data_IF_193566894610
#
_entry.id   IF_193566894610
#
_cell.length_a   1.000
_cell.length_b   1.000
_cell.length_c   1.000
_cell.angle_alpha   90.00
_cell.angle_beta   90.00
_cell.angle_gamma   90.00
#
_symmetry.space_group_name_H-M   'P 1'
#
loop_
_entity.id
_entity.type
_entity.pdbx_description
1 polymer ?
#
# COMPACT_ATOMS: atom_id res chain seq x y z
N UNK A 1 -21.91 23.54 1.18
CA UNK A 1 -20.48 24.78 0.56
C UNK A 1 -21.21 24.81 -0.80
N UNK A 2 -20.85 25.90 -1.49
CA UNK A 2 -21.66 26.70 -2.80
C UNK A 2 -20.52 25.55 -3.51
N UNK A 3 -21.41 25.80 -4.90
CA UNK A 3 -20.75 24.38 -5.87
C UNK A 3 -19.36 25.37 -6.40
N UNK A 4 -19.63 26.74 -6.99
CA UNK A 4 -18.59 27.90 -7.12
C UNK A 4 -17.18 27.80 -5.88
N UNK A 5 -18.06 27.59 -4.96
CA UNK A 5 -16.53 27.68 -3.75
C UNK A 5 -15.91 26.37 -3.66
N UNK A 6 -16.40 25.13 -4.10
CA UNK A 6 -15.88 23.89 -4.02
C UNK A 6 -15.07 23.42 -5.47
N UNK A 7 -15.68 24.60 -6.67
CA UNK A 7 -15.14 24.11 -8.42
C UNK A 7 -13.75 25.13 -7.58
N UNK A 8 -13.44 26.43 -7.48
CA UNK A 8 -12.23 27.18 -7.35
C UNK A 8 -11.21 26.45 -6.45
N UNK A 9 -11.80 25.57 -5.23
CA UNK A 9 -10.85 24.88 -4.40
C UNK A 9 -10.20 23.36 -4.97
N UNK A 10 -11.05 22.96 -6.21
CA UNK A 10 -10.44 21.78 -6.69
C UNK A 10 -9.88 21.89 -7.79
N UNK A 11 -10.00 23.25 -8.15
CA UNK A 11 -9.28 23.71 -9.69
C UNK A 11 -9.90 23.48 -10.93
N UNK A 12 -11.23 23.42 -10.66
CA UNK A 12 -12.21 22.73 -12.04
C UNK A 12 -13.06 23.92 -11.99
N UNK A 13 -12.74 24.16 -13.74
CA UNK A 13 -14.43 24.94 -14.62
C UNK A 13 -15.51 24.30 -14.01
N UNK A 14 -16.47 25.19 -13.34
CA UNK A 14 -17.43 25.14 -13.63
C UNK A 14 -18.77 25.47 -14.53
N UNK A 15 -19.22 24.62 -14.90
CA UNK A 15 -20.07 24.71 -15.95
C UNK A 15 -21.65 24.24 -15.58
N UNK A 16 -22.28 25.44 -14.98
CA UNK A 16 -23.95 25.47 -14.45
C UNK A 16 -23.78 26.17 -13.35
N UNK A 17 -24.66 26.24 -11.99
CA UNK A 17 -25.20 27.07 -11.60
C UNK A 17 -24.44 26.78 -10.39
N UNK A 18 -23.61 28.08 -9.99
CA UNK A 18 -22.48 27.96 -8.83
C UNK A 18 -23.00 28.28 -7.13
N UNK A 19 -24.28 28.34 -7.44
CA UNK A 19 -25.22 28.40 -5.88
C UNK A 19 -25.52 27.37 -5.52
N UNK A 20 -25.56 26.29 -6.11
CA UNK A 20 -26.30 25.35 -5.70
C UNK A 20 -25.29 24.78 -4.54
N UNK A 21 -25.59 24.30 -3.52
CA UNK A 21 -25.30 24.05 -1.85
C UNK A 21 -24.99 22.44 -2.16
N UNK A 22 -23.86 21.96 -1.92
CA UNK A 22 -23.20 20.51 -2.01
C UNK A 22 -22.95 20.52 -0.42
N UNK A 23 -23.05 19.19 -0.13
CA UNK A 23 -22.85 18.53 1.02
C UNK A 23 -22.25 17.67 1.52
N UNK A 24 -22.46 16.55 0.38
CA UNK A 24 -21.56 15.62 -0.05
C UNK A 24 -21.21 15.07 -1.12
N UNK A 25 -20.24 14.02 -1.39
CA UNK A 25 -19.81 12.95 -2.70
C UNK A 25 -20.77 11.93 -2.18
N UNK A 26 -21.30 11.49 -3.47
CA UNK A 26 -22.29 10.34 -3.84
C UNK A 26 -21.64 9.25 -4.89
N UNK A 27 -22.00 8.16 -5.28
CA UNK A 27 -21.86 7.10 -6.36
C UNK A 27 -22.76 7.67 -7.19
N UNK A 28 -22.66 7.70 -8.56
CA UNK A 28 -23.35 7.90 -9.77
C UNK A 28 -25.18 7.41 -9.95
N UNK A 29 -24.66 5.85 -8.95
CA UNK A 29 -26.14 5.03 -8.90
C UNK A 29 -26.99 5.55 -8.09
N UNK A 30 -26.22 6.66 -6.42
CA UNK A 30 -27.06 6.59 -5.53
C UNK A 30 -26.94 8.19 -4.99
N UNK A 31 -26.53 9.13 -6.15
CA UNK A 31 -26.82 10.58 -6.08
C UNK A 31 -27.77 10.95 -5.90
N UNK A 32 -28.24 12.13 -5.27
CA UNK A 32 -29.79 13.04 -4.92
C UNK A 32 -29.36 14.48 -4.62
N UNK A 33 -30.32 15.13 -4.64
CA UNK A 33 -30.19 16.79 -4.55
C UNK A 33 -29.19 16.87 -3.42
N UNK A 34 -28.15 18.00 -3.57
CA UNK A 34 -27.44 18.54 -2.57
C UNK A 34 -26.16 17.63 -2.88
N UNK A 35 -26.13 16.26 -3.61
CA UNK A 35 -24.74 15.31 -4.20
C UNK A 35 -23.40 16.16 -4.86
N UNK A 36 -22.60 15.74 -4.68
CA UNK A 36 -21.86 15.68 -5.79
C UNK A 36 -21.60 14.35 -6.41
N UNK A 37 -21.55 13.87 -7.46
CA UNK A 37 -20.79 12.74 -8.56
C UNK A 37 -19.62 12.68 -8.75
N UNK A 38 -19.34 11.96 -9.80
CA UNK A 38 -18.11 12.04 -10.49
C UNK A 38 -18.36 10.86 -11.50
N UNK A 39 -17.55 11.13 -12.87
CA UNK A 39 -17.46 9.89 -13.98
C UNK A 39 -15.91 9.89 -14.34
N UNK A 40 -15.34 8.76 -13.63
CA UNK A 40 -13.71 8.49 -14.18
C UNK A 40 -13.84 7.15 -15.15
N UNK A 41 -14.56 6.27 -14.85
CA UNK A 41 -14.27 5.09 -15.04
C UNK A 41 -16.00 5.63 -16.52
N UNK A 42 -15.44 5.19 -17.50
CA UNK A 42 -16.34 4.98 -18.98
C UNK A 42 -17.25 4.05 -18.72
N UNK A 43 -17.12 3.12 -18.00
CA UNK A 43 -18.12 2.27 -18.15
C UNK A 43 -19.43 2.84 -17.43
N UNK A 44 -19.49 3.70 -16.66
CA UNK A 44 -20.37 4.36 -15.81
C UNK A 44 -21.34 5.33 -16.73
N UNK A 45 -20.64 5.57 -18.14
CA UNK A 45 -21.27 6.83 -19.18
C UNK A 45 -22.32 6.83 -18.95
N UNK A 46 -23.39 5.87 -19.40
CA UNK A 46 -24.85 6.03 -19.56
C UNK A 46 -25.33 6.21 -18.37
N UNK A 47 -24.77 5.86 -16.98
CA UNK A 47 -25.64 6.35 -15.71
C UNK A 47 -25.82 8.40 -15.73
N UNK A 48 -24.88 8.65 -16.31
CA UNK A 48 -25.12 10.32 -16.38
C UNK A 48 -25.78 11.17 -16.61
N UNK A 49 -26.91 10.56 -17.45
CA UNK A 49 -28.01 10.92 -18.17
C UNK A 49 -29.26 10.55 -17.30
N UNK A 50 -28.72 9.48 -16.29
CA UNK A 50 -30.05 9.09 -15.12
C UNK A 50 -29.76 9.61 -13.80
N UNK A 51 -28.52 10.47 -13.44
CA UNK A 51 -27.96 10.86 -11.86
C UNK A 51 -29.14 11.59 -11.55
N UNK A 52 -29.10 11.55 -10.24
CA UNK A 52 -30.17 12.50 -9.25
C UNK A 52 -29.03 13.82 -8.64
N UNK A 53 -27.45 13.62 -9.10
CA UNK A 53 -26.74 14.70 -8.35
C UNK A 53 -27.32 16.25 -9.04
N UNK A 54 -26.56 16.90 -7.99
CA UNK A 54 -26.67 18.32 -8.32
C UNK A 54 -25.61 18.97 -9.13
N UNK A 55 -24.48 18.09 -8.93
CA UNK A 55 -23.63 18.06 -9.42
C UNK A 55 -22.66 16.97 -10.08
N UNK A 56 -21.80 17.27 -10.86
CA UNK A 56 -20.73 15.80 -11.62
C UNK A 56 -19.47 16.33 -11.85
N UNK A 57 -18.42 15.78 -11.40
CA UNK A 57 -17.09 16.07 -12.10
C UNK A 57 -17.08 14.98 -12.78
N UNK A 58 -16.62 15.79 -14.30
CA UNK A 58 -16.37 15.38 -15.96
C UNK A 58 -14.73 15.95 -16.26
N UNK A 59 -14.71 14.78 -17.13
CA UNK A 59 -13.38 14.84 -17.85
C UNK A 59 -13.91 16.41 -18.66
N UNK A 60 -12.30 17.11 -19.11
CA UNK A 60 -13.11 18.39 -20.04
C UNK A 60 -13.76 18.58 -21.05
N UNK A 61 -13.39 16.80 -22.20
CA UNK A 61 -14.16 17.07 -23.20
C UNK A 61 -15.82 15.84 -23.16
N UNK A 62 -15.94 15.74 -21.67
CA UNK A 62 -17.10 14.97 -21.85
C UNK A 62 -18.37 15.22 -22.24
N UNK A 63 -19.31 14.55 -22.92
CA UNK A 63 -20.49 15.17 -23.33
C UNK A 63 -21.14 15.90 -21.82
N UNK A 64 -22.14 16.66 -22.47
CA UNK A 64 -22.99 17.53 -21.53
C UNK A 64 -23.73 16.33 -20.27
N UNK A 65 -24.15 16.88 -18.84
CA UNK A 65 -24.63 16.04 -18.07
C UNK A 65 -26.36 17.23 -17.77
N UNK A 66 -27.33 16.39 -17.24
CA UNK A 66 -28.09 17.00 -17.01
C UNK A 66 -28.12 17.60 -15.63
N UNK A 67 -27.45 17.77 -15.23
CA UNK A 67 -26.98 18.72 -13.87
C UNK A 67 -25.54 19.80 -14.47
N UNK A 68 -25.33 20.66 -12.70
CA UNK A 68 -23.93 21.03 -12.70
C UNK A 68 -22.86 20.48 -12.75
N UNK A 69 -21.58 20.82 -13.65
CA UNK A 69 -20.57 19.85 -14.23
C UNK A 69 -19.58 20.82 -13.66
N UNK A 70 -18.15 19.92 -13.16
CA UNK A 70 -16.84 20.28 -12.63
C UNK A 70 -16.33 19.87 -13.75
N UNK A 71 -15.66 20.52 -14.50
CA UNK A 71 -14.75 19.97 -15.69
C UNK A 71 -13.59 19.81 -14.94
N UNK A 72 -12.88 18.69 -15.13
CA UNK A 72 -11.43 18.50 -14.37
C UNK A 72 -10.04 17.58 -15.82
N UNK A 73 -9.19 18.13 -15.81
CA UNK A 73 -8.07 17.43 -16.46
C UNK A 73 -7.75 16.03 -15.84
N UNK A 74 -8.11 15.72 -14.66
CA UNK A 74 -8.22 14.09 -14.21
C UNK A 74 -9.51 14.41 -12.98
N UNK A 75 -10.87 13.42 -13.47
CA UNK A 75 -11.79 13.36 -12.79
C UNK A 75 -11.81 12.55 -11.89
N UNK A 76 -10.83 11.71 -11.74
CA UNK A 76 -10.55 10.91 -10.01
C UNK A 76 -9.66 11.74 -9.05
N UNK A 77 -8.95 12.16 -9.68
CA UNK A 77 -7.94 13.43 -8.81
C UNK A 77 -8.99 14.13 -7.87
N UNK A 78 -9.66 15.07 -8.74
CA UNK A 78 -10.34 15.97 -8.54
C UNK A 78 -11.52 15.32 -7.42
N UNK A 79 -12.23 14.15 -7.69
CA UNK A 79 -13.15 13.51 -6.53
C UNK A 79 -12.41 13.05 -5.49
N UNK A 80 -10.96 12.92 -5.39
CA UNK A 80 -10.35 12.25 -4.18
C UNK A 80 -10.27 14.13 -3.48
N UNK A 81 -10.21 14.36 -4.18
CA UNK A 81 -9.97 16.16 -3.65
C UNK A 81 -11.61 16.78 -2.85
N UNK A 82 -12.16 16.51 -3.65
CA UNK A 82 -13.31 16.70 -2.73
C UNK A 82 -14.11 16.10 -1.78
N UNK A 83 -13.80 15.04 -1.71
CA UNK A 83 -14.02 13.75 -0.29
C UNK A 83 -13.03 14.75 0.77
N UNK A 84 -11.92 15.14 0.56
CA UNK A 84 -11.11 15.98 1.55
C UNK A 84 -11.74 17.36 1.63
N UNK A 85 -12.42 17.93 1.09
CA UNK A 85 -12.86 19.31 1.24
C UNK A 85 -14.22 19.28 1.71
N UNK A 86 -14.94 18.15 1.31
CA UNK A 86 -16.38 17.90 2.26
C UNK A 86 -16.47 16.68 2.80
N UNK A 87 -15.10 16.09 3.04
CA UNK A 87 -15.32 15.42 3.99
C UNK A 87 -15.42 15.70 5.96
N UNK A 88 -15.93 14.92 6.68
CA UNK A 88 -15.41 15.24 8.10
C UNK A 88 -14.62 14.84 8.64
N UNK A 89 -13.39 15.02 8.25
CA UNK A 89 -11.79 15.07 8.57
C UNK A 89 -12.03 15.70 10.55
N UNK A 90 -12.80 15.20 11.46
CA UNK A 90 -12.74 15.84 12.66
C UNK A 90 -11.28 15.31 13.17
N UNK A 91 -10.44 15.71 13.37
CA UNK A 91 -9.03 15.48 14.05
C UNK A 91 -9.17 16.08 14.93
N UNK A 92 -8.96 15.13 16.33
CA UNK A 92 -8.96 14.99 17.43
C UNK A 92 -8.22 16.63 17.59
N UNK A 93 -8.54 17.30 18.94
CA UNK A 93 -7.70 18.90 19.71
C UNK A 93 -6.80 17.98 19.85
N UNK A 94 -5.98 19.43 19.71
CA UNK A 94 -4.47 18.56 20.47
C UNK A 94 -4.44 19.06 22.43
N UNK A 95 -3.17 18.17 22.68
CA UNK A 95 -3.18 18.08 23.83
C UNK A 95 -2.92 16.21 24.14
N UNK A 96 -2.64 15.96 25.48
CA UNK A 96 -2.54 14.92 25.88
C UNK A 96 -3.45 14.20 26.60
N UNK A 97 -4.22 13.06 26.31
CA UNK A 97 -5.33 12.70 27.45
C UNK A 97 -4.78 12.05 28.83
N UNK A 98 -5.81 12.43 29.65
CA UNK A 98 -5.74 12.44 30.65
C UNK A 98 -4.90 10.52 31.45
N UNK A 99 -5.44 9.84 30.20
CA UNK A 99 -5.08 7.95 30.45
C UNK A 99 -3.76 8.28 29.60
N UNK A 100 -3.57 8.99 28.95
CA UNK A 100 -1.65 8.53 28.26
C UNK A 100 -1.15 8.61 29.13
N UNK A 101 0.28 7.85 28.76
CA UNK A 101 1.69 7.48 29.81
C UNK A 101 2.49 7.88 29.03
N UNK A 102 2.77 9.31 29.06
CA UNK A 102 4.17 10.25 28.71
C UNK A 102 5.58 9.96 29.30
N UNK A 103 6.41 9.22 29.26
CA UNK A 103 7.73 10.01 30.13
C UNK A 103 8.13 11.45 29.99
N UNK A 104 8.21 11.48 31.12
CA UNK A 104 9.09 12.57 31.20
C UNK A 104 9.67 14.07 30.44
N UNK A 105 10.57 12.40 29.48
CA UNK A 105 11.76 13.31 28.81
C UNK A 105 11.40 13.05 27.10
N UNK A 106 10.10 12.85 26.53
CA UNK A 106 9.32 13.06 25.91
C UNK A 106 9.08 14.61 25.14
N UNK A 107 9.68 14.38 23.86
CA UNK A 107 9.61 16.01 23.07
C UNK A 107 8.58 15.96 21.96
N UNK A 108 7.43 16.78 22.91
CA UNK A 108 6.65 17.13 21.80
C UNK A 108 6.49 18.32 21.44
N UNK A 109 6.29 18.23 19.81
CA UNK A 109 5.89 19.16 18.79
C UNK A 109 4.45 20.19 19.08
N UNK A 110 4.49 21.37 18.51
CA UNK A 110 2.96 22.28 18.82
C UNK A 110 2.07 21.29 17.68
N UNK A 111 0.88 21.38 18.78
CA UNK A 111 -0.30 20.69 18.27
C UNK A 111 -0.13 19.46 18.28
N UNK A 112 0.44 18.34 19.14
CA UNK A 112 0.26 17.00 19.50
C UNK A 112 -0.98 16.54 19.72
N UNK A 113 -1.94 15.83 18.98
CA UNK A 113 -2.85 14.93 19.80
C UNK A 113 -2.22 13.63 20.57
N UNK A 114 -2.20 13.06 21.60
CA UNK A 114 -2.50 11.69 22.27
C UNK A 114 -3.53 11.26 22.65
N UNK A 115 -4.12 10.41 22.17
CA UNK A 115 -5.33 9.71 22.50
C UNK A 115 -5.30 9.03 24.03
N UNK A 116 -6.51 8.13 24.41
CA UNK A 116 -6.85 7.55 25.78
C UNK A 116 -5.87 6.53 25.45
N UNK A 117 -5.20 6.13 26.48
CA UNK A 117 -4.36 4.85 26.64
C UNK A 117 -3.07 4.68 26.12
N UNK A 118 -2.69 5.61 25.35
CA UNK A 118 -1.68 5.70 24.72
C UNK A 118 -0.42 5.65 25.35
N UNK A 119 0.87 5.42 24.80
CA UNK A 119 2.46 5.05 25.80
C UNK A 119 3.45 5.67 24.50
N UNK A 120 4.03 6.53 25.69
CA UNK A 120 5.11 7.17 24.81
C UNK A 120 6.09 7.27 26.06
N UNK A 121 7.56 6.79 24.94
CA UNK A 121 8.44 5.68 25.89
C UNK A 121 9.69 6.91 25.99
N UNK A 122 10.55 6.67 26.72
CA UNK A 122 11.83 7.31 27.48
C UNK A 122 12.77 8.18 25.82
N UNK A 123 12.55 9.47 25.54
CA UNK A 123 13.26 10.29 25.02
C UNK A 123 13.08 10.11 23.40
N UNK A 124 11.56 9.63 23.34
CA UNK A 124 10.69 9.77 22.11
C UNK A 124 10.44 10.66 21.69
N UNK A 125 10.68 11.52 20.37
CA UNK A 125 10.23 12.92 19.51
C UNK A 125 9.06 12.69 18.95
N UNK A 126 8.26 13.40 19.28
CA UNK A 126 6.86 13.63 18.24
C UNK A 126 6.87 14.94 17.35
N UNK A 127 6.74 15.12 16.26
CA UNK A 127 6.64 16.34 15.47
C UNK A 127 5.05 16.73 15.63
N UNK A 128 5.10 17.86 15.14
CA UNK A 128 4.06 19.13 15.07
C UNK A 128 2.98 18.77 14.50
N UNK A 129 1.78 18.41 15.00
CA UNK A 129 0.13 18.36 14.43
C UNK A 129 0.05 16.53 13.81
N UNK A 130 1.55 16.51 14.74
CA UNK A 130 1.15 14.84 14.85
C UNK A 130 -0.40 13.92 15.84
N UNK A 131 -0.68 13.11 15.10
CA UNK A 131 -2.11 12.46 16.42
C UNK A 131 -1.86 11.11 16.78
N UNK A 132 -1.90 10.62 17.71
CA UNK A 132 -1.92 9.48 18.45
C UNK A 132 -3.10 9.06 19.05
N UNK A 133 -3.42 8.06 17.84
CA UNK A 133 -5.03 7.59 18.58
C UNK A 133 -5.12 6.49 19.45
N UNK A 134 -5.69 5.86 20.25
CA UNK A 134 -6.03 5.46 21.68
C UNK A 134 -5.31 4.07 21.26
N UNK A 135 -4.45 3.82 22.39
CA UNK A 135 -3.34 2.39 22.44
C UNK A 135 -2.45 2.53 21.51
N UNK A 136 -1.74 3.38 20.92
CA UNK A 136 -0.93 3.52 20.49
C UNK A 136 0.68 3.72 21.01
N UNK A 137 1.19 2.67 20.49
CA UNK A 137 2.59 2.10 21.82
C UNK A 137 3.98 3.04 21.22
N UNK A 138 4.69 4.19 21.63
CA UNK A 138 6.08 4.62 20.76
C UNK A 138 6.89 3.97 21.68
N UNK A 139 8.01 3.48 21.37
CA UNK A 139 9.13 3.24 21.78
C UNK A 139 10.05 3.77 22.40
N UNK A 140 11.04 3.40 23.37
CA UNK A 140 11.74 4.54 23.51
C UNK A 140 12.54 4.83 22.45
N UNK A 141 13.24 6.40 22.93
CA UNK A 141 13.97 7.02 20.97
C UNK A 141 13.54 6.80 20.06
N UNK A 142 12.39 6.50 19.71
CA UNK A 142 11.68 6.55 18.53
C UNK A 142 11.34 8.16 17.80
N UNK A 143 11.38 7.92 16.89
CA UNK A 143 10.85 9.46 16.54
C UNK A 143 9.51 8.95 14.77
N UNK A 144 8.82 10.08 15.61
CA UNK A 144 7.64 10.28 14.44
C UNK A 144 7.95 11.88 13.63
N UNK A 145 7.88 11.82 12.84
CA UNK A 145 7.87 13.32 12.07
C UNK A 145 6.31 14.10 12.10
N UNK A 146 6.70 15.25 11.79
CA UNK A 146 5.05 16.54 11.63
C UNK A 146 4.40 15.43 10.82
N UNK A 147 2.71 16.22 11.14
CA UNK A 147 1.56 15.68 10.46
C UNK A 147 1.20 14.44 10.39
N UNK A 148 1.62 13.50 11.19
CA UNK A 148 1.52 12.08 10.98
C UNK A 148 0.17 11.57 11.30
N UNK A 149 -0.11 10.40 10.99
CA UNK A 149 -1.62 9.71 12.09
C UNK A 149 -1.37 8.86 12.27
N UNK A 150 -0.76 8.14 13.23
CA UNK A 150 -1.34 6.90 14.05
C UNK A 150 -2.63 6.31 14.26
N UNK A 151 -3.30 5.54 13.75
CA UNK A 151 -4.58 4.90 14.42
C UNK A 151 -4.32 3.98 15.35
N UNK A 152 -5.29 3.34 15.80
CA UNK A 152 -5.61 2.94 17.26
C UNK A 152 -4.93 1.58 17.10
N UNK A 153 -3.90 1.13 18.14
CA UNK A 153 -3.29 0.02 18.18
C UNK A 153 -2.22 -0.08 17.68
N UNK A 154 -1.71 1.16 16.83
CA UNK A 154 -0.20 0.91 15.98
C UNK A 154 1.01 0.65 17.22
N UNK A 155 1.55 0.00 16.83
CA UNK A 155 3.21 0.07 18.08
C UNK A 155 4.39 0.45 16.65
N UNK A 156 5.22 1.57 17.42
CA UNK A 156 6.50 1.69 17.03
C UNK A 156 7.70 1.41 18.16
N UNK A 157 8.30 0.57 17.45
CA UNK A 157 9.15 -0.16 18.58
C UNK A 157 10.28 1.60 18.65
N UNK A 158 11.17 0.66 19.84
CA UNK A 158 12.65 1.66 19.88
C UNK A 158 13.03 2.18 18.92
N UNK A 159 13.97 3.14 18.80
CA UNK A 159 14.76 4.10 18.01
C UNK A 159 14.00 4.29 16.55
N UNK A 160 12.65 3.23 16.36
CA UNK A 160 12.75 3.27 14.68
C UNK A 160 11.95 4.81 14.23
N UNK A 161 12.46 5.31 13.09
CA UNK A 161 11.67 6.62 12.87
C UNK A 161 11.02 6.92 11.62
N UNK A 162 9.95 7.16 11.79
CA UNK A 162 8.95 7.98 10.50
C UNK A 162 9.00 9.07 10.08
N UNK A 163 9.35 9.30 9.20
CA UNK A 163 9.03 10.57 8.45
C UNK A 163 7.91 11.54 8.84
N UNK A 164 7.96 12.73 7.73
CA UNK A 164 6.62 13.55 8.14
C UNK A 164 5.47 12.83 6.95
N UNK A 165 3.77 13.31 7.54
CA UNK A 165 2.70 12.96 6.95
C UNK A 165 2.63 11.12 6.52
N UNK A 166 3.24 10.38 7.61
CA UNK A 166 3.23 8.91 7.33
C UNK A 166 1.66 8.59 8.16
N UNK A 167 1.02 7.52 7.83
CA UNK A 167 -0.75 7.28 7.85
C UNK A 167 -0.09 6.07 8.33
N UNK A 168 -0.51 5.18 9.36
CA UNK A 168 -0.68 4.15 9.86
C UNK A 168 -1.72 3.54 10.36
N UNK A 169 -2.02 2.62 9.62
CA UNK A 169 -3.79 1.85 9.99
C UNK A 169 -3.63 0.79 11.23
N UNK A 170 -5.00 0.45 11.74
CA UNK A 170 -4.94 -0.05 13.29
C UNK A 170 -4.27 -1.57 13.17
N UNK A 171 -3.57 -1.52 14.09
CA UNK A 171 -3.02 -2.58 14.89
C UNK A 171 -1.09 -2.70 14.34
N UNK A 172 -1.39 -1.79 13.17
CA UNK A 172 0.29 -1.97 12.80
C UNK A 172 1.43 -2.03 13.41
N UNK A 173 2.30 -3.10 13.28
CA UNK A 173 4.12 -3.07 13.85
C UNK A 173 4.71 -2.65 13.20
N UNK A 174 5.98 -1.74 13.67
CA UNK A 174 6.92 -1.16 13.22
C UNK A 174 7.99 -1.34 13.96
N UNK A 175 8.96 -2.25 13.50
CA UNK A 175 10.56 -2.20 14.26
C UNK A 175 10.11 -3.55 15.29
N UNK A 176 9.29 -4.79 15.01
CA UNK A 176 9.24 -5.88 15.36
C UNK A 176 10.19 -6.78 14.96
N UNK A 177 10.91 -7.46 16.16
CA UNK A 177 12.00 -8.56 16.09
C UNK A 177 12.13 -9.33 14.43
N UNK A 178 12.87 -8.99 13.65
CA UNK A 178 13.51 -10.26 12.42
C UNK A 178 13.15 -11.24 12.92
N UNK A 179 12.76 -12.40 12.02
CA UNK A 179 13.06 -13.86 12.01
C UNK A 179 14.01 -14.63 11.60
N UNK A 180 15.32 -14.51 13.33
CA UNK A 180 16.87 -14.51 12.90
C UNK A 180 17.03 -15.98 14.04
N UNK A 181 17.48 -17.23 13.60
CA UNK A 181 17.84 -17.99 14.63
C UNK A 181 18.89 -18.54 13.84
N UNK A 182 20.19 -19.55 14.66
CA UNK A 182 21.11 -20.03 14.43
C UNK A 182 20.74 -21.39 14.90
N UNK A 183 20.19 -22.69 14.07
CA UNK A 183 20.25 -24.09 14.43
C UNK A 183 21.63 -24.45 14.76
N UNK A 184 21.78 -25.00 15.84
CA UNK A 184 22.99 -26.18 16.12
C UNK A 184 22.70 -27.35 16.19
N UNK A 185 23.84 -28.44 15.52
CA UNK A 185 23.87 -29.45 15.34
C UNK A 185 22.88 -30.78 16.03
N UNK A 186 22.46 -30.07 17.47
CA UNK A 186 21.34 -31.23 17.96
C UNK A 186 19.88 -30.58 17.64
N UNK A 187 19.47 -28.99 16.63
CA UNK A 187 18.36 -29.12 16.48
C UNK A 187 17.77 -27.93 17.16
N UNK A 188 18.37 -27.29 18.31
CA UNK A 188 17.68 -26.35 18.75
C UNK A 188 18.50 -24.72 18.08
N UNK A 189 17.16 -23.82 18.35
CA UNK A 189 17.17 -22.82 17.75
C UNK A 189 17.79 -21.68 18.96
N UNK A 190 18.97 -21.01 18.45
CA UNK A 190 19.26 -19.77 19.42
C UNK A 190 18.52 -18.46 18.08
N UNK A 191 18.10 -17.79 19.21
CA UNK A 191 17.76 -16.43 18.88
C UNK A 191 18.94 -15.69 18.25
N UNK A 192 19.17 -14.94 17.22
CA UNK A 192 20.03 -13.38 16.83
C UNK A 192 18.86 -11.83 17.95
N UNK A 193 20.10 -12.02 18.47
CA UNK A 193 19.22 -10.75 19.31
C UNK A 193 18.83 -9.49 17.30
N UNK A 194 17.52 -8.89 17.27
CA UNK A 194 17.43 -7.58 16.46
C UNK A 194 17.75 -6.67 16.94
N UNK A 195 18.83 -5.81 16.82
CA UNK A 195 18.86 -4.52 17.60
C UNK A 195 19.01 -3.47 16.38
N UNK A 196 18.79 -3.50 15.01
CA UNK A 196 18.46 -1.94 14.85
C UNK A 196 17.40 -2.16 14.75
N UNK A 197 16.95 -0.85 13.53
CA UNK A 197 15.95 -0.23 13.10
C UNK A 197 14.94 -0.41 12.14
N UNK A 198 14.00 0.11 12.02
CA UNK A 198 13.08 0.41 11.17
C UNK A 198 13.00 2.36 10.62
N UNK A 199 13.29 2.46 9.10
CA UNK A 199 13.02 3.90 8.72
C UNK A 199 11.80 3.85 7.41
N UNK A 200 10.76 4.81 7.91
CA UNK A 200 9.98 5.01 7.23
C UNK A 200 9.59 6.38 6.83
N UNK A 201 10.34 6.51 5.49
CA UNK A 201 10.70 8.08 4.92
C UNK A 201 8.79 8.74 4.58
N UNK A 202 8.90 10.17 4.57
CA UNK A 202 7.64 10.81 4.43
C UNK A 202 6.84 10.12 3.41
N UNK A 203 5.32 10.95 3.45
CA UNK A 203 4.01 10.64 2.64
C UNK A 203 3.89 9.10 2.23
N UNK A 204 4.32 8.05 3.31
CA UNK A 204 4.29 6.71 3.43
C UNK A 204 2.82 6.14 3.73
N UNK A 205 2.15 5.19 3.40
CA UNK A 205 1.04 4.75 3.98
C UNK A 205 1.00 3.60 4.46
N UNK A 206 0.43 3.34 5.72
CA UNK A 206 0.90 1.46 6.00
C UNK A 206 -0.93 1.01 6.57
N UNK A 207 -1.18 -0.03 5.89
CA UNK A 207 -2.25 -0.73 5.96
C UNK A 207 -2.24 -1.34 7.47
N UNK A 208 -3.27 -1.04 8.04
CA UNK A 208 -4.06 -2.16 9.43
C UNK A 208 -3.39 -3.98 9.20
N UNK A 209 -2.41 -4.08 10.75
CA UNK A 209 -2.05 -5.18 11.07
C UNK A 209 -0.73 -5.36 9.93
N UNK A 210 -0.18 -4.70 9.21
CA UNK A 210 0.57 -4.78 8.90
C UNK A 210 1.84 -4.67 9.62
N UNK A 211 2.99 -5.74 9.50
CA UNK A 211 3.96 -5.59 10.22
C UNK A 211 5.41 -5.78 9.24
N UNK A 212 6.24 -4.66 9.98
CA UNK A 212 7.96 -4.67 9.59
C UNK A 212 8.80 -4.52 10.29
N UNK A 213 9.95 -5.77 10.07
CA UNK A 213 10.45 -6.25 11.07
C UNK A 213 11.97 -5.65 10.68
N UNK A 214 12.47 -5.15 11.99
CA UNK A 214 14.12 -4.41 12.32
C UNK A 214 15.00 -5.56 12.12
N UNK A 215 16.18 -5.73 11.54
CA UNK A 215 17.32 -6.52 11.61
C UNK A 215 17.97 -6.54 12.53
N UNK A 216 19.27 -7.80 12.44
CA UNK A 216 19.90 -7.50 13.63
C UNK A 216 20.83 -6.88 13.43
N UNK A 217 21.55 -6.38 12.24
CA UNK A 217 22.46 -4.92 11.70
C UNK A 217 21.80 -4.43 10.31
N UNK A 218 22.63 -3.34 10.21
CA UNK A 218 22.12 -2.07 9.38
C UNK A 218 20.58 -1.66 9.61
N UNK A 219 19.52 -1.41 8.43
CA UNK A 219 18.07 -1.00 8.60
C UNK A 219 16.66 -1.68 7.73
N UNK A 220 15.99 -1.67 8.15
CA UNK A 220 15.14 -2.14 7.21
C UNK A 220 14.02 -0.82 6.62
N UNK A 221 13.83 -0.14 5.66
CA UNK A 221 14.10 1.12 4.82
C UNK A 221 12.31 0.98 4.07
N UNK A 222 11.49 2.06 4.43
CA UNK A 222 10.23 2.26 3.19
C UNK A 222 10.30 3.33 2.81
N UNK A 223 10.97 3.65 1.13
CA UNK A 223 11.09 4.65 0.46
C UNK A 223 9.97 5.36 0.57
N UNK A 224 9.87 7.02 0.24
CA UNK A 224 8.84 8.04 0.26
C UNK A 224 8.05 7.71 -0.67
N UNK A 225 6.47 7.89 0.10
CA UNK A 225 5.27 7.82 -0.71
C UNK A 225 4.76 5.97 -1.54
N UNK A 226 5.35 5.24 -1.11
CA UNK A 226 4.87 4.43 -0.90
C UNK A 226 3.62 3.95 0.13
N UNK A 227 2.65 3.07 -0.94
CA UNK A 227 1.80 2.54 0.18
C UNK A 227 1.69 1.54 0.20
N UNK A 228 1.53 0.89 1.18
CA UNK A 228 1.17 -0.53 2.11
C UNK A 228 0.18 -0.85 2.58
N UNK A 229 -0.60 -2.23 2.02
CA UNK A 229 -1.92 -1.77 2.13
C UNK A 229 -2.14 -3.37 3.23
N UNK A 230 -2.96 -3.53 3.86
CA UNK A 230 -3.39 -4.34 5.10
C UNK A 230 -2.53 -5.80 5.04
N UNK A 231 -2.37 -6.24 6.06
CA UNK A 231 -1.53 -7.39 6.13
C UNK A 231 -0.17 -7.85 5.85
N UNK A 232 0.32 -6.75 5.20
CA UNK A 232 1.49 -7.00 4.08
C UNK A 232 2.40 -7.33 5.21
N UNK A 233 3.69 -8.51 5.30
CA UNK A 233 4.60 -8.89 6.01
C UNK A 233 6.45 -8.19 5.44
N UNK A 234 6.73 -7.06 5.75
CA UNK A 234 7.88 -6.53 5.43
C UNK A 234 9.52 -7.30 6.05
N UNK A 235 9.70 -8.47 5.87
CA UNK A 235 10.66 -8.86 7.08
C UNK A 235 12.29 -7.99 6.89
N UNK A 236 12.88 -8.52 7.60
CA UNK A 236 14.35 -7.76 8.45
C UNK A 236 14.97 -7.50 7.32
N UNK A 237 15.48 -6.41 7.03
CA UNK A 237 16.52 -5.69 6.36
C UNK A 237 16.06 -5.49 4.77
N UNK A 238 14.63 -5.30 4.40
CA UNK A 238 14.25 -4.98 3.43
C UNK A 238 14.57 -3.82 3.30
N UNK A 239 14.89 -3.57 1.71
CA UNK A 239 14.93 -2.24 1.32
C UNK A 239 13.98 -1.83 0.13
N UNK A 240 12.82 -0.88 0.09
CA UNK A 240 11.81 -0.76 -0.62
C UNK A 240 12.12 1.15 -1.05
N UNK A 241 11.72 0.88 -2.41
CA UNK A 241 11.86 2.15 -3.59
C UNK A 241 10.56 2.94 -3.11
N UNK A 242 11.25 4.55 -3.35
CA UNK A 242 10.03 5.30 -3.90
C UNK A 242 9.33 5.18 -4.17
N UNK A 243 7.60 5.29 -3.80
CA UNK A 243 6.44 4.88 -4.77
C UNK A 243 5.87 3.74 -4.65
N UNK A 244 7.04 2.46 -4.37
CA UNK A 244 6.16 1.38 -4.27
C UNK A 244 4.80 1.43 -4.09
N UNK A 245 3.95 0.29 -4.41
CA UNK A 245 2.61 -0.14 -3.93
C UNK A 245 2.59 -1.53 -3.70
N UNK A 246 2.64 -1.81 -2.71
CA UNK A 246 2.32 -3.20 -1.63
C UNK A 246 0.77 -3.33 -1.22
N UNK A 247 0.17 -4.58 -2.10
CA UNK A 247 -1.68 -4.69 -2.36
C UNK A 247 -1.60 -5.67 -1.27
N UNK A 248 -2.43 -6.14 -0.22
CA UNK A 248 -3.05 -6.64 0.58
C UNK A 248 -2.34 -8.30 0.88
N UNK A 249 -1.62 -8.29 1.87
CA UNK A 249 -1.31 -9.76 1.85
C UNK A 249 0.21 -9.94 1.52
N UNK A 250 0.95 -9.11 0.59
CA UNK A 250 2.37 -9.35 0.13
C UNK A 250 2.87 -9.85 1.21
N UNK A 251 3.77 -10.87 1.03
CA UNK A 251 4.95 -10.94 2.02
C UNK A 251 6.40 -11.24 0.65
N UNK A 252 7.38 -10.33 1.95
CA UNK A 252 8.87 -9.75 1.21
C UNK A 252 9.98 -10.61 1.94
N UNK A 253 10.44 -11.76 1.78
CA UNK A 253 11.05 -12.08 2.76
C UNK A 253 12.71 -11.48 2.56
N UNK A 254 13.29 -11.59 4.18
CA UNK A 254 14.86 -11.03 4.32
C UNK A 254 15.42 -10.82 3.22
N UNK A 255 16.06 -9.01 3.79
CA UNK A 255 17.29 -8.87 2.70
C UNK A 255 17.46 -8.69 1.50
N UNK A 256 15.75 -8.48 1.27
CA UNK A 256 15.62 -8.43 -0.19
C UNK A 256 15.04 -6.73 -0.80
N UNK A 257 15.65 -6.23 -1.80
CA UNK A 257 15.45 -4.96 -2.52
C UNK A 257 14.23 -4.59 -3.56
N UNK A 258 13.57 -3.49 -3.03
CA UNK A 258 12.49 -3.20 -4.31
C UNK A 258 13.22 -1.86 -4.44
N UNK A 259 13.11 -1.77 -6.12
CA UNK A 259 13.42 -0.69 -6.49
C UNK A 259 12.44 0.40 -6.69
N UNK A 260 12.10 1.64 -7.58
CA UNK A 260 11.04 2.87 -7.47
C UNK A 260 10.03 2.27 -8.02
N UNK A 261 8.55 2.87 -7.68
CA UNK A 261 7.91 2.28 -8.40
C UNK A 261 6.96 0.95 -8.63
N UNK A 262 7.74 -0.06 -7.83
CA UNK A 262 7.38 -1.29 -7.74
C UNK A 262 5.71 -1.37 -7.69
N UNK A 263 4.93 -2.53 -8.27
CA UNK A 263 3.45 -2.91 -8.08
C UNK A 263 3.76 -3.94 -7.78
N UNK A 264 3.34 -4.64 -6.55
CA UNK A 264 2.55 -6.01 -6.28
C UNK A 264 1.39 -6.21 -5.72
N UNK A 265 0.79 -6.98 -6.32
CA UNK A 265 -0.48 -7.42 -6.22
C UNK A 265 -0.62 -8.22 -5.26
N UNK A 266 -1.46 -8.40 -4.54
CA UNK A 266 -2.32 -9.08 -3.70
C UNK A 266 -1.83 -10.29 -3.81
N UNK A 267 -1.52 -10.97 -2.54
CA UNK A 267 -0.74 -11.95 -2.03
C UNK A 267 0.72 -12.62 -2.81
N UNK A 268 1.46 -11.56 -3.23
CA UNK A 268 2.41 -11.83 -4.25
C UNK A 268 3.66 -12.17 -2.81
N UNK A 269 4.43 -13.07 -2.98
CA UNK A 269 5.15 -13.81 -2.23
C UNK A 269 7.00 -13.64 -2.67
N UNK A 270 8.02 -12.92 -2.18
CA UNK A 270 9.06 -12.49 -2.56
C UNK A 270 10.41 -13.63 -2.01
N UNK A 271 10.67 -13.79 -2.44
CA UNK A 271 11.80 -14.48 -1.93
C UNK A 271 13.12 -14.11 -1.36
N UNK A 272 13.81 -14.33 -0.28
CA UNK A 272 15.01 -13.31 0.63
C UNK A 272 16.31 -13.54 -0.64
N UNK A 273 16.92 -12.02 -0.12
CA UNK A 273 18.14 -11.60 -1.10
C UNK A 273 17.71 -11.87 -2.62
N UNK A 274 17.22 -11.04 -3.07
CA UNK A 274 16.69 -10.90 -4.51
C UNK A 274 16.32 -9.49 -4.45
N UNK A 275 16.56 -8.60 -5.67
CA UNK A 275 16.12 -7.70 -6.13
C UNK A 275 15.33 -7.72 -7.06
N UNK A 276 14.15 -6.57 -6.77
CA UNK A 276 12.99 -6.51 -8.07
C UNK A 276 13.40 -5.07 -8.47
N UNK A 277 13.57 -4.91 -9.85
CA UNK A 277 13.94 -3.96 -10.45
C UNK A 277 12.98 -2.65 -10.44
N UNK A 278 13.02 -1.02 -10.57
CA UNK A 278 12.52 0.03 -10.64
C UNK A 278 11.23 -0.55 -11.99
N UNK A 279 10.04 -0.12 -11.07
CA UNK A 279 8.98 -0.19 -11.98
C UNK A 279 8.31 -1.61 -12.73
N UNK A 280 8.89 -2.82 -11.93
CA UNK A 280 8.56 -4.05 -12.15
C UNK A 280 7.11 -3.98 -10.97
N UNK A 281 6.26 -4.86 -12.00
CA UNK A 281 4.58 -5.42 -11.47
C UNK A 281 4.78 -7.19 -11.47
N UNK A 282 4.01 -7.33 -10.21
CA UNK A 282 3.87 -9.03 -10.44
C UNK A 282 1.92 -8.77 -10.64
N UNK A 283 1.50 -9.99 -10.92
CA UNK A 283 0.00 -9.97 -10.80
C UNK A 283 -0.13 -10.66 -9.26
N UNK A 284 -1.29 -10.72 -8.67
CA UNK A 284 -2.05 -11.47 -7.64
C UNK A 284 -1.22 -13.00 -7.47
N UNK A 285 -1.19 -13.10 -6.39
CA UNK A 285 -0.44 -14.63 -6.11
C UNK A 285 0.20 -15.02 -6.56
N UNK A 286 1.74 -14.15 -7.10
CA UNK A 286 2.52 -14.75 -7.71
C UNK A 286 3.42 -14.59 -7.02
N UNK A 287 4.48 -15.87 -7.03
CA UNK A 287 5.75 -16.31 -6.39
C UNK A 287 6.68 -16.03 -7.05
N UNK A 288 7.57 -14.81 -6.41
CA UNK A 288 8.79 -14.08 -6.89
C UNK A 288 10.65 -14.96 -6.46
N UNK A 289 10.71 -16.13 -7.03
CA UNK A 289 11.71 -17.10 -6.18
C UNK A 289 12.98 -16.09 -6.84
N UNK A 290 13.40 -15.74 -7.53
CA UNK A 290 14.71 -14.89 -8.07
C UNK A 290 14.34 -13.20 -8.29
N UNK A 291 15.45 -12.73 -8.96
CA UNK A 291 15.32 -11.28 -8.83
C UNK A 291 14.80 -11.13 -10.48
N UNK A 292 14.12 -9.61 -10.77
CA UNK A 292 13.25 -9.31 -10.95
C UNK A 292 13.38 -8.32 -12.10
N UNK A 293 13.76 -7.85 -13.57
CA UNK A 293 14.35 -6.74 -14.09
C UNK A 293 13.28 -5.78 -13.82
N UNK A 294 14.19 -4.41 -13.98
CA UNK A 294 13.52 -3.65 -14.48
C UNK A 294 12.27 -3.12 -14.93
N UNK A 295 11.16 -2.89 -15.17
CA UNK A 295 10.03 -2.43 -15.99
C UNK A 295 9.08 -4.09 -16.13
N UNK A 296 9.80 -5.02 -15.24
CA UNK A 296 9.43 -6.65 -16.05
C UNK A 296 7.96 -6.82 -15.63
N UNK A 297 7.22 -7.40 -16.05
CA UNK A 297 5.84 -7.90 -15.79
C UNK A 297 5.57 -9.16 -15.49
N UNK A 298 5.77 -9.99 -14.36
CA UNK A 298 5.74 -11.43 -13.86
C UNK A 298 4.46 -11.65 -13.35
N UNK A 299 4.16 -13.22 -13.57
CA UNK A 299 2.87 -13.52 -13.03
C UNK A 299 3.11 -15.24 -12.69
N UNK A 300 2.21 -15.40 -11.80
CA UNK A 300 1.98 -16.84 -11.99
C UNK A 300 0.64 -17.38 -11.02
N UNK A 301 0.48 -18.48 -11.39
CA UNK A 301 -1.04 -19.03 -10.42
C UNK A 301 -2.79 -18.54 -11.37
N UNK A 302 -2.89 -18.53 -12.51
CA UNK A 302 -4.02 -18.19 -13.07
C UNK A 302 -5.08 -19.09 -12.02
N UNK A 303 -5.89 -18.25 -12.06
CA UNK A 303 -7.43 -19.87 -12.32
C UNK A 303 -7.72 -19.88 -13.30
N UNK A 304 -8.08 -21.09 -13.59
CA UNK A 304 -8.53 -21.98 -14.95
C UNK A 304 -10.04 -22.88 -14.09
N UNK A 305 -10.83 -23.23 -15.48
CA UNK A 305 -11.85 -24.12 -14.83
C UNK A 305 -11.05 -25.75 -14.21
N UNK A 306 -12.19 -25.87 -13.36
CA UNK A 306 -11.78 -26.94 -12.23
C UNK A 306 -11.36 -27.87 -13.33
N UNK A 307 -12.08 -28.70 -14.21
CA UNK A 307 -11.86 -29.66 -15.33
C UNK A 307 -10.34 -29.61 -15.48
N UNK A 308 -10.28 -28.90 -15.89
CA UNK A 308 -8.83 -28.24 -16.90
C UNK A 308 -7.89 -28.16 -15.88
N UNK A 309 -7.86 -27.56 -15.05
CA UNK A 309 -6.86 -27.29 -13.38
C UNK A 309 -6.65 -29.26 -12.84
N UNK A 310 -7.98 -29.88 -12.95
CA UNK A 310 -7.40 -31.36 -12.65
C UNK A 310 -6.90 -32.57 -14.05
N UNK A 311 -6.93 -32.00 -14.75
CA UNK A 311 -6.05 -32.72 -16.47
C UNK A 311 -4.79 -31.75 -16.26
N UNK A 312 -4.59 -30.83 -15.53
CA UNK A 312 -2.87 -30.09 -15.91
C UNK A 312 -2.27 -30.84 -14.99
N UNK A 313 -2.94 -30.72 -13.24
CA UNK A 313 -1.95 -31.10 -12.51
C UNK A 313 -1.84 -33.06 -12.44
N UNK A 314 -2.87 -33.31 -13.06
CA UNK A 314 -2.62 -34.38 -13.11
C UNK A 314 -1.04 -35.25 -13.95
N UNK A 315 -0.87 -33.96 -14.76
CA UNK A 315 0.49 -34.15 -15.85
C UNK A 315 1.43 -33.49 -15.90
N UNK A 316 1.62 -32.60 -14.38
CA UNK A 316 2.24 -31.83 -13.92
C UNK A 316 3.73 -31.99 -13.30
N UNK A 317 3.30 -33.46 -12.54
CA UNK A 317 4.40 -34.39 -12.14
C UNK A 317 4.76 -35.05 -13.34
N UNK A 318 4.48 -35.62 -14.85
CA UNK A 318 5.35 -36.31 -15.36
C UNK A 318 6.07 -35.33 -16.35
N UNK A 319 5.92 -33.98 -16.16
CA UNK A 319 6.35 -33.32 -17.33
C UNK A 319 7.89 -32.97 -17.06
N UNK A 320 8.93 -33.32 -16.10
CA UNK A 320 10.08 -33.32 -16.51
C UNK A 320 10.67 -35.00 -17.62
N UNK A 321 9.60 -36.41 -17.33
CA UNK A 321 9.98 -37.24 -18.24
C UNK A 321 8.86 -36.50 -19.48
N UNK A 322 8.13 -36.01 -19.69
CA UNK A 322 7.65 -35.69 -20.76
C UNK A 322 8.81 -34.60 -21.96
N UNK A 323 9.57 -33.91 -20.70
CA UNK A 323 10.74 -33.25 -21.81
C UNK A 323 11.36 -34.02 -22.43
N UNK A 324 12.09 -35.03 -21.12
CA UNK A 324 13.21 -36.11 -21.94
C UNK A 324 12.31 -36.66 -22.62
N UNK A 325 11.33 -37.54 -23.19
CA UNK A 325 11.01 -38.23 -24.31
C UNK A 325 10.69 -37.38 -25.23
N UNK A 326 10.26 -35.80 -25.76
CA UNK A 326 10.14 -34.89 -26.22
C UNK A 326 11.74 -34.88 -26.71
N UNK A 327 12.82 -34.36 -26.16
CA UNK A 327 14.18 -34.43 -26.79
C UNK A 327 14.61 -35.31 -27.24
N UNK A 328 14.21 -36.71 -26.73
CA UNK A 328 15.09 -37.93 -27.41
C UNK A 328 13.91 -38.24 -28.64
N UNK A 329 13.19 -37.73 -28.91
CA UNK A 329 12.15 -37.69 -30.33
C UNK A 329 12.75 -36.36 -31.53
N UNK A 330 13.08 -35.49 -30.80
CA UNK A 330 13.61 -34.82 -31.75
C UNK A 330 15.04 -35.42 -32.04
N UNK A 331 15.56 -35.93 -31.34
CA UNK A 331 17.05 -36.17 -31.64
C UNK A 331 16.84 -37.84 -32.92
N UNK A 332 16.06 -38.37 -32.17
CA UNK A 332 15.88 -39.32 -33.90
C UNK A 332 15.14 -38.71 -34.71
N UNK A 333 14.58 -37.82 -34.68
CA UNK A 333 13.70 -37.18 -36.11
C UNK A 333 15.04 -36.24 -37.00
N UNK A 334 15.58 -35.66 -36.46
CA UNK A 334 17.31 -35.09 -36.71
C UNK A 334 18.11 -36.24 -37.51
N UNK A 335 17.82 -37.56 -36.59
CA UNK A 335 18.64 -38.36 -37.72
C UNK A 335 18.46 -39.04 -38.16
N UNK A 336 17.23 -38.67 -38.60
CA UNK A 336 16.48 -40.08 -39.50
C UNK A 336 16.32 -38.78 -40.64
N UNK A 337 16.30 -37.24 -40.84
CA UNK A 337 16.45 -36.57 -42.05
C UNK A 337 17.68 -36.05 -42.52
N UNK A 338 18.37 -36.40 -41.64
CA UNK A 338 19.97 -36.79 -41.85
C UNK A 338 20.13 -38.26 -43.21
N UNK A 339 19.47 -38.66 -42.90
CA UNK A 339 19.81 -39.88 -44.02
C UNK A 339 18.79 -39.74 -44.75
N UNK A 340 17.93 -39.16 -45.30
CA UNK A 340 16.46 -38.95 -45.97
C UNK A 340 17.37 -37.41 -46.83
N UNK A 341 18.04 -36.53 -46.46
CA UNK A 341 18.58 -35.73 -47.54
C UNK A 341 19.75 -36.23 -47.87
N UNK A 342 20.06 -36.68 -48.85
CA UNK A 342 21.88 -37.07 -49.56
C UNK A 342 22.87 -35.78 -49.24
#
# INVERSE_FOLDING_TARGET
MKLRDLAERLHCRLDGDGDLDITRVAGIEDAGPGDLTFLANPKYAPLVAQTGASAIILANDAPAAPCAMLRASNPYRSFADALRVLGRNEMPPPGVHPSAVVAPDVHLGDDVSIGPLAVVGDGAEIGSRTVLHAHVVIGPGARVGPDCILHTRVSVRDRCVLGARVIVQDGAVIGGDGFGFVTDSDGHHHKIPQQSIVVVEDDVEIGANTTIDRPAVGETRIGRGSKIDNLVMIAHGVQIGEGTILAAQVGIAGSSTLGRGVILAGQVGVAGHIEIGDRARATAQTGIPNSVDAGALVSGYPAIDNREWLKAVAIFRTLPDLKRRLSDLVGRLEALEKKIVP
#
